data_IF_889557316732
#
_entry.id   IF_889557316732
#
_cell.length_a   1.000
_cell.length_b   1.000
_cell.length_c   1.000
_cell.angle_alpha   90.00
_cell.angle_beta   90.00
_cell.angle_gamma   90.00
#
_symmetry.space_group_name_H-M   'P 1'
#
loop_
_entity.id
_entity.type
_entity.pdbx_description
1 polymer ?
#
# COMPACT_ATOMS: atom_id res chain seq x y z
N UNK A 1 3.83 6.05 -10.51
CA UNK A 1 2.83 5.48 -9.61
C UNK A 1 3.76 4.89 -8.16
N UNK A 2 3.24 4.75 -7.35
CA UNK A 2 4.57 4.35 -5.94
C UNK A 2 3.90 2.28 -5.35
N UNK A 3 4.73 1.73 -5.29
CA UNK A 3 4.90 0.30 -5.15
C UNK A 3 5.19 0.41 -3.40
N UNK A 4 4.11 0.28 -2.63
CA UNK A 4 4.71 0.45 -1.63
C UNK A 4 4.49 -0.96 -0.63
N UNK A 5 6.00 -1.57 0.28
CA UNK A 5 6.71 -2.94 1.07
C UNK A 5 5.77 -2.90 1.67
N UNK A 6 5.29 -3.33 2.79
CA UNK A 6 4.81 -3.82 4.13
C UNK A 6 5.71 -5.06 4.66
N UNK A 7 6.63 -4.71 5.57
CA UNK A 7 7.53 -5.95 5.91
C UNK A 7 7.21 -6.19 7.61
N UNK A 8 6.54 -7.47 8.07
CA UNK A 8 5.67 -7.48 9.46
C UNK A 8 7.16 -7.72 10.15
N UNK A 9 6.98 -6.83 11.80
CA UNK A 9 8.51 -7.28 12.75
C UNK A 9 7.55 -7.75 13.68
N UNK A 10 6.14 -7.68 13.60
CA UNK A 10 6.19 -8.53 14.98
C UNK A 10 4.92 -9.65 14.43
N UNK A 11 4.49 -10.28 15.45
CA UNK A 11 3.82 -11.83 15.24
C UNK A 11 2.53 -11.80 14.73
N UNK A 12 1.95 -12.58 14.01
CA UNK A 12 1.33 -12.46 13.15
C UNK A 12 0.06 -11.91 14.28
N UNK A 13 -0.42 -12.25 15.58
CA UNK A 13 -1.85 -12.15 16.60
C UNK A 13 -1.51 -10.48 16.66
N UNK A 14 -0.49 -9.89 16.75
CA UNK A 14 -0.51 -8.86 17.12
C UNK A 14 -0.50 -7.84 16.20
N UNK A 15 -0.61 -8.54 14.88
CA UNK A 15 -0.85 -7.64 13.29
C UNK A 15 -2.25 -7.73 13.15
N UNK A 16 -2.71 -9.12 13.44
CA UNK A 16 -4.09 -8.92 13.29
C UNK A 16 -5.26 -8.19 14.21
N UNK A 17 -4.69 -7.69 15.90
CA UNK A 17 -5.04 -7.19 16.07
C UNK A 17 -5.23 -5.72 16.10
N UNK A 18 -4.79 -5.32 14.89
CA UNK A 18 -4.60 -3.88 13.91
C UNK A 18 -5.27 -3.99 12.89
N UNK A 19 -5.68 -5.26 12.10
CA UNK A 19 -6.47 -5.49 10.89
C UNK A 19 -7.56 -4.52 10.30
N UNK A 20 -8.82 -4.65 11.91
CA UNK A 20 -10.01 -3.52 11.48
C UNK A 20 -9.70 -1.82 10.96
N UNK A 21 -8.53 -1.98 11.86
CA UNK A 21 -8.00 0.27 11.94
C UNK A 21 -7.62 0.01 10.39
N UNK A 22 -6.53 -0.67 9.77
CA UNK A 22 -5.36 -0.93 8.92
C UNK A 22 -6.48 -1.00 7.69
N UNK A 23 -7.66 -1.37 7.75
CA UNK A 23 -8.75 -1.84 6.18
C UNK A 23 -9.61 -0.42 6.65
N UNK A 24 -9.86 0.67 7.46
CA UNK A 24 -10.27 1.11 7.72
C UNK A 24 -9.66 2.29 6.71
N UNK A 25 -8.61 2.06 7.17
CA UNK A 25 -7.61 3.55 6.40
C UNK A 25 -7.85 3.35 5.02
N UNK A 26 -7.36 1.75 4.61
CA UNK A 26 -7.21 1.73 3.32
C UNK A 26 -8.48 2.05 2.60
N UNK A 27 -9.52 1.96 2.80
CA UNK A 27 -10.77 2.60 2.75
C UNK A 27 -11.01 3.19 2.29
N UNK A 28 -10.72 4.53 3.01
CA UNK A 28 -10.35 6.12 3.04
C UNK A 28 -9.44 6.18 1.60
N UNK A 29 -8.56 5.91 1.50
CA UNK A 29 -7.45 6.03 0.73
C UNK A 29 -8.38 5.69 -0.68
N UNK A 30 -9.02 4.51 -0.98
CA UNK A 30 -9.30 3.88 -2.01
C UNK A 30 -10.74 4.76 -2.84
N UNK A 31 -11.68 5.33 -1.30
CA UNK A 31 -12.54 6.50 -1.39
C UNK A 31 -11.86 7.47 -2.29
N UNK A 32 -10.85 8.14 -2.26
CA UNK A 32 -10.45 8.90 -2.71
C UNK A 32 -9.48 8.73 -4.26
N UNK A 33 -9.68 7.56 -4.65
CA UNK A 33 -8.96 7.49 -5.58
C UNK A 33 -7.13 7.59 -5.49
N UNK A 34 -6.72 6.98 -4.42
CA UNK A 34 -5.62 7.47 -4.60
C UNK A 34 -4.74 5.82 -4.26
N UNK A 35 -5.25 5.21 -3.54
CA UNK A 35 -4.75 3.50 -3.83
C UNK A 35 -5.54 2.98 -4.53
N UNK A 36 -4.67 2.25 -5.39
CA UNK A 36 -4.99 1.25 -6.98
C UNK A 36 -5.42 -0.32 -6.67
N UNK A 37 -4.47 -0.62 -5.61
CA UNK A 37 -4.67 -2.13 -5.41
C UNK A 37 -3.98 -2.30 -4.20
N UNK A 38 -4.10 -3.21 -3.48
CA UNK A 38 -3.59 -3.83 -2.39
C UNK A 38 -3.58 -5.23 -2.10
N UNK A 39 -2.96 -5.75 -1.38
CA UNK A 39 -3.27 -7.24 -0.69
C UNK A 39 -1.67 -8.25 0.13
N UNK A 40 -2.26 -9.09 0.26
CA UNK A 40 -0.36 -9.46 1.32
C UNK A 40 0.02 -10.34 -0.14
N UNK A 41 1.37 -9.99 1.10
CA UNK A 41 2.47 -11.03 0.14
C UNK A 41 2.02 -12.59 0.69
N UNK A 42 2.85 -13.45 -0.09
CA UNK A 42 2.55 -14.45 -0.27
C UNK A 42 3.95 -15.55 -0.14
N UNK A 43 4.31 -15.65 1.30
CA UNK A 43 3.53 -16.45 2.31
C UNK A 43 3.41 -14.98 3.04
N UNK A 44 2.82 -15.05 4.22
CA UNK A 44 2.11 -13.76 4.89
C UNK A 44 3.02 -12.63 5.55
N UNK A 45 3.71 -12.52 5.12
CA UNK A 45 5.62 -11.83 5.82
C UNK A 45 5.09 -10.45 5.70
N UNK A 46 3.43 -9.74 5.10
CA UNK A 46 3.22 -8.17 4.98
C UNK A 46 2.06 -7.55 4.01
N UNK A 47 2.44 -7.05 3.28
CA UNK A 47 1.71 -6.49 2.27
C UNK A 47 2.30 -5.14 1.25
N UNK A 48 1.58 -5.43 -0.29
CA UNK A 48 1.99 -4.64 -0.91
C UNK A 48 0.76 -3.72 -1.41
N UNK A 49 1.23 -2.52 -1.56
CA UNK A 49 -0.10 -1.88 -1.52
C UNK A 49 0.17 -0.66 -3.12
N UNK A 50 -0.30 -0.19 -4.19
CA UNK A 50 -0.49 -0.08 -5.21
C UNK A 50 -0.90 1.69 -5.42
N UNK A 51 -0.28 2.56 -5.48
CA UNK A 51 -0.42 4.07 -5.04
C UNK A 51 0.07 4.46 -6.17
N UNK A 52 -1.41 5.58 -6.75
CA UNK A 52 -1.39 6.33 -7.68
C UNK A 52 -0.13 7.32 -7.30
N UNK A 53 0.37 8.05 -8.93
CA UNK A 53 1.65 8.99 -9.08
C UNK A 53 0.64 9.89 -8.17
N UNK A 54 1.34 10.76 -6.92
CA UNK A 54 1.52 11.68 -6.19
C UNK A 54 2.25 12.11 -5.59
N UNK A 55 2.32 13.45 -4.55
CA UNK A 55 3.66 14.05 -4.46
C UNK A 55 3.99 12.97 -3.25
N UNK A 56 5.77 12.62 -3.20
CA UNK A 56 5.92 11.88 -2.48
C UNK A 56 6.04 12.16 -1.04
N UNK A 57 6.25 13.75 -0.25
CA UNK A 57 5.75 14.30 1.05
C UNK A 57 3.96 13.87 1.37
N UNK A 58 2.75 13.86 0.24
CA UNK A 58 1.81 13.64 0.20
C UNK A 58 1.60 11.73 0.59
N UNK A 59 2.32 10.84 0.10
CA UNK A 59 2.61 9.72 0.62
C UNK A 59 2.83 9.49 1.70
N UNK A 60 3.60 10.12 2.13
CA UNK A 60 4.65 10.06 3.45
C UNK A 60 4.13 10.45 4.81
N UNK A 61 2.71 11.49 4.36
CA UNK A 61 1.94 11.35 5.38
C UNK A 61 0.53 10.45 5.25
N UNK A 62 0.48 10.41 4.57
CA UNK A 62 -0.93 9.55 4.18
C UNK A 62 -0.43 8.05 4.81
N UNK A 63 1.15 7.46 4.89
CA UNK A 63 1.17 6.29 5.58
C UNK A 63 1.70 6.47 6.78
N UNK A 64 2.08 7.63 7.03
CA UNK A 64 2.10 8.13 8.82
C UNK A 64 0.88 7.53 9.43
N UNK A 65 -0.23 7.35 8.84
CA UNK A 65 -1.82 6.94 9.39
C UNK A 65 -2.47 6.10 9.84
N UNK A 66 -1.65 5.40 8.80
CA UNK A 66 -1.73 3.36 9.20
C UNK A 66 -1.08 3.17 10.33
N UNK A 67 -2.42 2.34 10.86
CA UNK A 67 -2.06 1.78 12.53
C UNK A 67 -0.85 0.76 12.01
N UNK A 68 -0.67 -0.22 10.99
CA UNK A 68 0.28 -1.08 10.77
C UNK A 68 1.63 -0.60 10.76
N UNK A 69 2.28 0.77 10.82
CA UNK A 69 3.21 1.59 11.25
C UNK A 69 3.69 1.26 12.52
N UNK A 70 2.92 0.56 13.77
CA UNK A 70 3.03 0.17 15.01
C UNK A 70 4.13 -1.99 14.02
N UNK A 71 3.61 -2.28 13.65
CA UNK A 71 4.49 -3.76 13.45
C UNK A 71 4.55 -4.06 11.70
N UNK A 72 4.84 -3.17 11.36
CA UNK A 72 5.21 -3.32 10.12
C UNK A 72 6.45 -2.29 9.68
N UNK A 73 7.56 -2.70 8.55
CA UNK A 73 8.38 -1.68 7.93
C UNK A 73 7.98 -1.37 6.84
N UNK A 74 8.10 -0.19 6.49
CA UNK A 74 7.38 0.33 4.93
C UNK A 74 8.99 0.34 4.22
N UNK A 75 9.06 -0.09 3.17
CA UNK A 75 9.60 0.72 1.65
C UNK A 75 8.75 1.11 0.65
N UNK A 76 9.01 1.74 -0.20
CA UNK A 76 8.70 2.69 -1.12
C UNK A 76 9.47 2.89 -2.48
N UNK A 77 8.69 2.28 -3.69
CA UNK A 77 9.51 2.53 -4.86
C UNK A 77 8.41 3.09 -6.02
N UNK A 78 9.16 4.13 -6.37
CA UNK A 78 8.72 5.09 -7.74
C UNK A 78 8.85 3.92 -9.04
N UNK A 79 7.65 3.82 -9.36
CA UNK A 79 7.31 2.67 -10.52
C UNK A 79 6.80 3.36 -11.77
N UNK A 80 7.28 3.29 -12.51
CA UNK A 80 6.64 4.08 -13.52
C UNK A 80 6.80 3.30 -15.34
N UNK A 81 5.26 2.85 -15.44
CA UNK A 81 4.79 1.97 -16.35
C UNK A 81 5.29 2.19 -17.59
N UNK A 82 5.83 1.37 -18.41
CA UNK A 82 6.01 2.26 -19.75
C UNK A 82 5.32 0.87 -20.66
N UNK A 83 5.25 0.05 -20.33
CA UNK A 83 4.28 -1.47 -21.13
C UNK A 83 3.38 -1.92 -20.12
N UNK A 84 2.50 -2.61 -20.99
CA UNK A 84 1.29 -3.20 -20.05
C UNK A 84 0.85 -3.84 -21.06
N UNK A 85 -0.12 -5.08 -20.78
CA UNK A 85 -0.84 -5.63 -21.01
C UNK A 85 -2.52 -5.03 -21.11
N UNK A 86 -3.30 -4.98 -22.63
CA UNK A 86 -4.43 -4.44 -22.59
C UNK A 86 -5.07 -4.13 -21.19
N UNK A 87 -5.25 -5.31 -20.67
CA UNK A 87 -6.35 -5.24 -19.47
C UNK A 87 -5.71 -4.33 -18.14
N UNK A 88 -4.61 -4.22 -18.25
CA UNK A 88 -4.58 -3.26 -17.41
C UNK A 88 -3.52 -1.61 -17.77
N UNK A 89 -3.68 -1.49 -19.27
CA UNK A 89 -3.04 -0.55 -19.91
C UNK A 89 -3.69 1.06 -19.01
N UNK A 90 -3.99 0.76 -18.12
CA UNK A 90 -4.49 2.25 -17.56
C UNK A 90 -3.75 2.61 -16.27
N UNK A 91 -2.49 1.75 -15.98
CA UNK A 91 -1.20 1.53 -15.05
C UNK A 91 -1.13 2.59 -15.10
N UNK A 92 -0.01 2.86 -16.57
CA UNK A 92 0.69 3.74 -17.08
C UNK A 92 0.37 5.61 -17.23
N UNK A 93 -0.88 5.45 -16.67
CA UNK A 93 -1.63 6.71 -16.58
C UNK A 93 -1.86 6.84 -15.32
N UNK A 94 -1.24 6.25 -14.13
CA UNK A 94 -1.97 6.22 -12.78
C UNK A 94 -1.10 7.21 -12.22
#
# INVERSE_FOLDING_TARGET
>A
MFIVSLTYHQPIDVVEALTESHKDWLKKYYAQGIFIASGRKVPRTGGIILVKSIDREKLDKILSEDPFTAVANYSVTEFVPSMAIESVEALKTL
#
